data_IF_197518855160
#
_entry.id   IF_197518855160
#
_cell.length_a   1.000
_cell.length_b   1.000
_cell.length_c   1.000
_cell.angle_alpha   90.00
_cell.angle_beta   90.00
_cell.angle_gamma   90.00
#
_symmetry.space_group_name_H-M   'P 1'
#
loop_
_entity.id
_entity.type
_entity.pdbx_description
1 polymer ?
#
# COMPACT_ATOMS: atom_id res chain seq x y z
N UNK A 1 -4.92 7.48 17.92
CA UNK A 1 -4.74 9.05 18.13
C UNK A 1 -3.76 9.72 17.84
N UNK A 2 -4.15 11.04 16.54
CA UNK A 2 -2.65 11.58 16.00
C UNK A 2 -3.23 13.09 16.57
N UNK A 3 -2.09 13.62 17.67
CA UNK A 3 -2.25 14.86 18.09
C UNK A 3 -1.43 16.05 16.57
N UNK A 4 -1.75 16.55 15.98
CA UNK A 4 -1.03 17.99 15.00
C UNK A 4 -1.29 19.28 15.60
N UNK A 5 0.17 19.87 15.30
CA UNK A 5 0.25 21.19 15.38
C UNK A 5 0.90 21.96 14.90
N UNK A 6 0.18 23.09 14.11
CA UNK A 6 0.61 23.80 13.30
C UNK A 6 0.50 23.42 11.87
N UNK A 7 1.61 22.93 11.01
CA UNK A 7 1.82 22.53 9.41
C UNK A 7 2.38 21.82 9.14
N UNK A 8 2.05 20.75 9.65
CA UNK A 8 2.98 19.05 9.90
C UNK A 8 3.28 18.76 8.04
N UNK A 9 2.70 19.12 7.56
CA UNK A 9 2.62 18.42 5.80
C UNK A 9 3.81 18.85 5.17
N UNK A 10 4.62 17.85 4.73
CA UNK A 10 6.02 18.28 4.31
C UNK A 10 5.71 18.60 2.57
N UNK A 11 6.23 19.58 2.44
CA UNK A 11 5.95 20.27 0.96
C UNK A 11 6.62 19.43 -0.22
N UNK A 12 6.51 19.35 -1.17
CA UNK A 12 6.70 18.69 -2.47
C UNK A 12 8.60 18.90 -2.66
N UNK A 13 9.16 20.12 -2.38
CA UNK A 13 10.63 19.88 -2.75
C UNK A 13 10.94 19.92 -1.81
N UNK A 14 10.45 19.37 -0.45
CA UNK A 14 11.01 18.57 0.87
C UNK A 14 10.94 17.05 0.39
N UNK A 15 9.80 16.73 0.41
CA UNK A 15 9.62 15.27 -0.62
C UNK A 15 10.87 15.21 -1.54
N UNK A 16 10.58 15.53 -2.41
CA UNK A 16 12.10 15.21 -3.38
C UNK A 16 13.65 15.35 -2.74
N UNK A 17 13.90 16.41 -1.80
CA UNK A 17 15.36 16.54 -1.24
C UNK A 17 14.99 15.30 0.01
N UNK A 18 14.29 14.86 0.91
CA UNK A 18 13.99 14.19 1.55
C UNK A 18 14.43 12.28 0.73
N UNK A 19 13.81 12.47 -0.03
CA UNK A 19 13.35 11.06 -1.03
C UNK A 19 15.70 11.08 -1.50
N UNK A 20 15.97 12.04 -2.41
CA UNK A 20 17.35 12.19 -2.62
C UNK A 20 18.20 11.45 -1.31
N UNK A 21 18.22 12.26 -0.49
CA UNK A 21 19.09 11.44 0.98
C UNK A 21 18.36 10.25 1.77
N UNK A 22 17.06 9.95 1.60
CA UNK A 22 16.51 8.93 2.50
C UNK A 22 15.39 8.47 1.41
N UNK A 23 15.33 7.26 0.83
CA UNK A 23 14.56 6.85 -0.40
C UNK A 23 13.37 6.63 0.60
N UNK A 24 12.19 7.48 -0.19
CA UNK A 24 10.55 7.33 0.48
C UNK A 24 9.94 6.46 -0.67
N UNK A 25 10.10 6.09 -2.00
CA UNK A 25 9.69 5.15 -3.05
C UNK A 25 10.64 4.32 -3.39
N UNK A 26 10.69 3.38 -3.31
CA UNK A 26 11.36 1.78 -4.06
C UNK A 26 10.33 1.33 -4.75
N UNK A 27 11.61 0.58 -5.85
CA UNK A 27 10.52 -0.08 -6.38
C UNK A 27 11.25 -1.78 -6.59
N UNK A 28 10.68 -2.85 -7.08
CA UNK A 28 11.36 -3.88 -7.14
C UNK A 28 12.33 -3.86 -8.50
N UNK A 29 13.66 -4.25 -8.60
CA UNK A 29 14.67 -4.60 -9.45
C UNK A 29 14.43 -5.20 -10.91
N UNK A 30 14.56 -5.15 -11.63
CA UNK A 30 14.55 -5.73 -12.80
C UNK A 30 14.73 -7.51 -12.44
N UNK A 31 15.63 -7.58 -11.58
CA UNK A 31 16.06 -9.18 -10.84
C UNK A 31 15.19 -9.22 -10.06
N UNK A 32 14.41 -9.01 -9.53
CA UNK A 32 13.19 -9.33 -8.63
C UNK A 32 13.81 -9.33 -7.14
N UNK A 33 14.95 -9.44 -7.21
CA UNK A 33 15.60 -9.41 -5.87
C UNK A 33 15.85 -8.36 -5.15
N UNK A 34 16.56 -6.96 -5.62
CA UNK A 34 16.57 -5.57 -4.79
C UNK A 34 16.28 -4.92 -5.61
N UNK A 35 15.43 -4.49 -4.00
CA UNK A 35 14.17 -3.04 -4.31
C UNK A 35 15.58 -1.49 -4.52
N UNK A 36 15.60 -1.27 -5.61
CA UNK A 36 15.86 0.26 -5.75
C UNK A 36 15.12 1.38 -5.44
N UNK A 37 15.94 2.31 -4.67
CA UNK A 37 14.83 3.80 -4.89
C UNK A 37 14.27 3.92 -6.44
N UNK A 38 12.93 4.31 -6.11
CA UNK A 38 12.67 5.17 -7.70
C UNK A 38 13.63 6.43 -7.56
N UNK A 39 13.48 7.06 -8.87
CA UNK A 39 14.59 7.76 -9.03
C UNK A 39 14.09 8.92 -9.26
N UNK A 40 14.11 10.03 -8.69
CA UNK A 40 13.86 11.84 -8.28
C UNK A 40 13.04 12.29 -9.17
N UNK A 41 13.61 11.98 -10.57
CA UNK A 41 12.78 12.32 -12.18
C UNK A 41 11.56 11.73 -12.21
N UNK A 42 11.53 10.43 -11.82
CA UNK A 42 10.00 9.38 -12.09
C UNK A 42 9.29 9.81 -10.67
N UNK A 43 9.60 10.70 -10.08
CA UNK A 43 8.51 11.19 -8.68
C UNK A 43 7.78 11.55 -9.12
N UNK A 44 6.22 11.01 -8.85
CA UNK A 44 5.22 12.07 -9.03
C UNK A 44 4.83 12.97 -7.77
N UNK A 45 4.77 13.64 -7.65
CA UNK A 45 4.56 15.03 -6.58
C UNK A 45 3.52 15.78 -6.61
N UNK A 46 2.98 15.56 -5.97
CA UNK A 46 1.68 16.87 -5.52
C UNK A 46 0.99 16.63 -4.12
N UNK A 47 1.53 17.56 -3.83
CA UNK A 47 0.99 17.67 -1.90
C UNK A 47 1.31 16.14 -1.75
N UNK A 48 1.86 15.33 -2.01
CA UNK A 48 2.39 14.06 -1.62
C UNK A 48 2.95 12.86 -2.68
N UNK A 49 3.49 11.52 -2.40
CA UNK A 49 3.60 10.84 -3.68
C UNK A 49 2.57 10.05 -3.65
N UNK A 50 2.49 9.86 -5.36
CA UNK A 50 1.64 9.02 -5.83
C UNK A 50 2.35 7.64 -6.03
N UNK A 51 1.11 7.03 -5.88
CA UNK A 51 1.40 5.03 -5.96
C UNK A 51 0.44 4.78 -7.32
N UNK A 52 1.12 3.26 -7.51
CA UNK A 52 0.16 2.86 -8.93
C UNK A 52 0.20 1.43 -7.99
N UNK A 53 -0.99 1.08 -8.82
CA UNK A 53 -1.24 -0.44 -8.73
C UNK A 53 -0.86 -1.34 -9.42
N UNK A 54 -0.37 -2.58 -8.78
CA UNK A 54 0.05 -3.69 -9.02
C UNK A 54 -0.63 -4.68 -9.58
N UNK A 55 -0.97 -4.95 -10.90
CA UNK A 55 -1.87 -6.08 -11.80
C UNK A 55 -0.46 -7.21 -12.49
N UNK A 56 0.21 -7.07 -12.24
CA UNK A 56 1.55 -7.95 -12.65
C UNK A 56 2.00 -8.75 -11.58
N UNK A 57 1.95 -8.85 -10.14
CA UNK A 57 3.01 -9.18 -8.68
C UNK A 57 4.34 -9.50 -8.92
N UNK A 58 4.66 -10.45 -8.77
CA UNK A 58 5.94 -11.02 -8.92
C UNK A 58 6.36 -12.21 -10.11
N UNK A 59 6.93 -11.85 -10.84
CA UNK A 59 6.72 -12.38 -12.24
C UNK A 59 7.46 -14.17 -12.14
N UNK A 60 7.79 -14.03 -10.95
CA UNK A 60 8.31 -15.93 -11.20
C UNK A 60 7.31 -16.77 -11.19
N UNK A 61 6.48 -16.49 -10.20
CA UNK A 61 5.00 -17.40 -10.34
C UNK A 61 3.55 -17.32 -11.06
N UNK A 62 3.94 -18.54 -11.95
CA UNK A 62 2.83 -18.26 -13.65
C UNK A 62 1.92 -18.10 -13.58
N UNK A 63 0.97 -18.03 -12.28
CA UNK A 63 -0.11 -17.12 -11.89
C UNK A 63 -0.28 -16.73 -10.84
N UNK A 64 0.29 -15.35 -11.14
CA UNK A 64 0.78 -14.70 -10.18
C UNK A 64 -0.65 -13.84 -9.83
N UNK A 65 -1.14 -13.98 -8.13
CA UNK A 65 -2.21 -13.65 -7.32
C UNK A 65 -1.83 -11.81 -7.80
N UNK A 66 -2.90 -11.18 -8.03
CA UNK A 66 -2.39 -9.73 -7.76
C UNK A 66 -3.43 -8.60 -6.67
N UNK A 67 -4.39 -10.01 -6.83
CA UNK A 67 -5.38 -9.05 -5.42
C UNK A 67 -6.35 -10.19 -4.99
N UNK A 68 -7.13 -9.96 -4.35
CA UNK A 68 -8.44 -10.22 -3.70
C UNK A 68 -9.87 -9.76 -3.99
N UNK A 69 -10.87 -10.70 -4.05
CA UNK A 69 -11.88 -10.08 -3.98
C UNK A 69 -13.12 -10.57 -3.10
N UNK A 70 -13.57 -9.99 -1.68
CA UNK A 70 -14.37 -10.62 -1.01
C UNK A 70 -16.10 -11.24 -1.52
N UNK A 71 -15.97 -12.28 -0.70
CA UNK A 71 -17.01 -13.60 -1.41
C UNK A 71 -18.54 -12.40 -0.74
N UNK A 72 -19.26 -12.86 -1.63
CA UNK A 72 -20.63 -12.66 -0.94
C UNK A 72 -21.12 -13.52 0.43
N UNK A 73 -21.58 -12.81 1.02
CA UNK A 73 -22.55 -13.66 2.04
C UNK A 73 -21.31 -14.85 3.05
N UNK A 74 -20.23 -14.40 2.99
CA UNK A 74 -19.14 -14.99 3.59
C UNK A 74 -19.69 -15.18 5.22
N UNK A 75 -18.75 -16.15 6.18
CA UNK A 75 -19.42 -15.93 7.48
C UNK A 75 -19.16 -15.34 8.34
N UNK A 76 -19.41 -14.52 9.57
CA UNK A 76 -18.96 -13.58 10.53
C UNK A 76 -17.50 -13.95 11.00
N UNK A 77 -16.60 -12.65 11.00
CA UNK A 77 -15.14 -13.32 11.38
C UNK A 77 -15.01 -12.75 12.58
N UNK A 78 -15.00 -13.44 13.89
CA UNK A 78 -14.64 -13.28 14.87
C UNK A 78 -13.01 -13.03 15.05
N UNK A 79 -12.87 -11.40 15.65
CA UNK A 79 -11.58 -10.64 15.26
C UNK A 79 -10.75 -11.57 16.83
N UNK A 80 -10.84 -11.87 17.37
CA UNK A 80 -10.03 -12.26 18.55
C UNK A 80 -8.97 -13.68 17.69
N UNK A 81 -9.58 -14.52 16.65
CA UNK A 81 -9.21 -15.57 16.21
C UNK A 81 -7.88 -15.03 15.49
N UNK A 82 -6.99 -15.33 15.67
CA UNK A 82 -5.71 -15.09 14.75
C UNK A 82 -5.44 -16.37 13.79
N UNK A 83 -5.26 -16.62 12.66
CA UNK A 83 -4.72 -17.60 11.85
C UNK A 83 -5.40 -18.67 11.66
N UNK A 84 -7.05 -18.37 11.57
CA UNK A 84 -7.95 -19.28 12.22
C UNK A 84 -8.81 -19.59 10.58
N UNK A 85 -9.29 -18.61 10.05
CA UNK A 85 -10.33 -18.88 8.92
C UNK A 85 -10.03 -19.61 7.47
N UNK A 86 -9.75 -20.05 7.06
CA UNK A 86 -9.65 -20.08 5.46
C UNK A 86 -9.65 -19.05 4.31
N UNK A 87 -8.69 -18.36 3.82
CA UNK A 87 -8.84 -17.79 3.03
C UNK A 87 -9.97 -17.73 1.96
N UNK A 88 -9.64 -19.03 1.41
CA UNK A 88 -10.63 -19.61 0.11
C UNK A 88 -12.25 -19.06 0.77
N UNK A 89 -12.75 -19.47 1.82
CA UNK A 89 -14.07 -19.14 2.24
C UNK A 89 -14.40 -17.73 2.09
N UNK A 90 -14.01 -16.53 1.75
CA UNK A 90 -14.03 -15.39 2.24
C UNK A 90 -13.19 -14.43 1.29
N UNK A 91 -12.55 -15.48 0.54
CA UNK A 91 -11.78 -14.36 -0.52
C UNK A 91 -11.64 -15.48 -2.29
N UNK A 92 -11.56 -14.45 -3.03
CA UNK A 92 -11.05 -14.89 -4.41
C UNK A 92 -10.14 -14.60 -4.88
N UNK A 93 -9.26 -15.54 -5.07
CA UNK A 93 -7.50 -14.66 -5.44
C UNK A 93 -8.35 -14.41 -7.30
N UNK A 94 -7.56 -13.32 -7.33
CA UNK A 94 -7.41 -12.26 -8.77
C UNK A 94 -6.36 -13.04 -9.14
N UNK A 95 -6.26 -13.42 -10.66
CA UNK A 95 -4.66 -13.97 -11.11
C UNK A 95 -4.54 -12.97 -12.41
N UNK A 96 -3.60 -12.42 -12.50
CA UNK A 96 -2.53 -11.65 -13.76
C UNK A 96 -3.11 -12.32 -14.74
N UNK A 97 -4.20 -11.06 -16.10
CA UNK A 97 -4.73 -11.95 -16.83
C UNK A 97 -3.11 -11.54 -18.17
N UNK A 98 -3.06 -11.51 -19.45
CA UNK A 98 -2.05 -11.61 -20.60
C UNK A 98 -1.95 -9.78 -20.78
N UNK A 99 -3.27 -9.07 -20.28
CA UNK A 99 -3.43 -7.90 -20.61
C UNK A 99 -2.59 -6.76 -18.98
N UNK A 100 -2.85 -7.95 -18.37
CA UNK A 100 -2.57 -6.66 -16.91
C UNK A 100 -3.16 -5.89 -16.51
N UNK A 101 -4.87 -5.96 -17.42
CA UNK A 101 -6.14 -5.48 -16.64
C UNK A 101 -6.82 -6.15 -15.38
N UNK A 102 -7.48 -5.48 -15.42
CA UNK A 102 -8.86 -5.74 -14.02
C UNK A 102 -10.12 -5.19 -14.16
N UNK A 103 -11.42 -5.69 -13.90
CA UNK A 103 -12.45 -4.92 -14.20
C UNK A 103 -12.59 -4.72 -12.25
N UNK A 104 -13.26 -3.66 -12.23
CA UNK A 104 -13.49 -4.07 -10.61
C UNK A 104 -15.37 -3.57 -10.81
N UNK A 105 -15.98 -4.66 -10.36
CA UNK A 105 -17.35 -4.66 -10.04
C UNK A 105 -17.81 -3.65 -9.23
N UNK A 106 -19.14 -3.31 -9.45
CA UNK A 106 -19.73 -2.03 -8.35
C UNK A 106 -20.34 -2.79 -7.22
N UNK A 107 -20.20 -2.27 -5.91
CA UNK A 107 -20.19 -2.74 -4.86
C UNK A 107 -19.27 -4.08 -4.30
N UNK A 108 -18.29 -4.06 -5.36
CA UNK A 108 -17.74 -5.41 -4.67
C UNK A 108 -16.56 -4.44 -3.86
N UNK A 109 -16.00 -5.29 -2.78
CA UNK A 109 -14.08 -5.31 -2.44
C UNK A 109 -13.39 -5.93 -2.80
N UNK A 110 -12.19 -5.36 -2.54
CA UNK A 110 -11.32 -5.77 -3.61
C UNK A 110 -9.80 -5.57 -2.54
N UNK A 111 -8.96 -6.35 -2.32
CA UNK A 111 -7.47 -6.46 -1.93
C UNK A 111 -6.95 -5.91 -2.77
N UNK A 112 -5.77 -5.07 -3.34
CA UNK A 112 -5.02 -4.64 -4.08
C UNK A 112 -3.96 -4.61 -3.49
N UNK A 113 -2.35 -4.49 -4.26
CA UNK A 113 -1.05 -4.04 -3.88
C UNK A 113 -0.94 -2.52 -4.37
N UNK A 114 0.17 -1.88 -3.55
CA UNK A 114 0.76 -0.77 -4.48
C UNK A 114 2.33 -1.28 -5.52
N UNK A 115 2.55 -0.77 -6.58
CA UNK A 115 3.98 -0.94 -7.42
C UNK A 115 5.09 -0.74 -6.56
N UNK A 116 4.83 0.22 -6.19
CA UNK A 116 5.79 1.00 -5.01
C UNK A 116 5.81 0.64 -4.00
N UNK A 117 6.79 0.45 -3.26
CA UNK A 117 7.43 0.10 -2.25
C UNK A 117 7.69 1.38 -1.25
N UNK A 118 6.99 1.93 -0.07
CA UNK A 118 7.37 3.13 0.73
C UNK A 118 7.90 2.70 2.09
N UNK A 119 8.59 3.57 2.26
CA UNK A 119 10.03 4.01 3.47
C UNK A 119 9.01 5.25 4.39
N UNK A 120 8.95 4.91 5.70
CA UNK A 120 8.47 6.55 6.44
C UNK A 120 9.74 6.31 7.67
N UNK A 121 10.67 7.42 7.28
CA UNK A 121 11.62 7.66 7.94
C UNK A 121 11.61 7.74 9.45
N UNK A 122 12.18 7.39 10.95
CA UNK A 122 12.04 7.96 12.12
C UNK A 122 11.19 9.84 12.18
N UNK A 123 11.86 10.39 11.50
CA UNK A 123 10.87 12.09 12.00
C UNK A 123 9.68 12.28 10.84
N UNK A 124 9.45 11.13 10.30
CA UNK A 124 7.98 11.85 9.45
C UNK A 124 6.73 10.38 9.91
N UNK A 125 5.92 10.56 9.77
CA UNK A 125 4.53 9.69 9.21
C UNK A 125 3.85 10.21 8.33
N UNK A 126 3.14 9.05 7.79
CA UNK A 126 2.17 9.57 6.59
C UNK A 126 0.71 9.01 6.69
N UNK A 127 0.32 9.35 5.29
CA UNK A 127 -1.28 8.52 6.04
C UNK A 127 -1.58 8.70 3.81
N UNK A 128 -2.17 7.61 3.75
CA UNK A 128 -2.76 7.56 2.42
C UNK A 128 -4.10 8.24 2.20
N UNK A 129 -4.35 8.85 1.20
CA UNK A 129 -5.13 10.16 0.69
C UNK A 129 -5.59 9.36 -0.89
N UNK A 130 -7.02 9.23 -1.12
CA UNK A 130 -7.23 9.56 -1.82
C UNK A 130 -6.86 9.85 -3.45
N UNK A 131 -6.37 9.59 -4.38
CA UNK A 131 -5.76 10.35 -5.51
C UNK A 131 -7.44 11.38 -5.98
N UNK A 132 -7.44 12.21 -6.33
CA UNK A 132 -8.57 13.39 -6.28
C UNK A 132 -10.22 12.61 -6.22
N UNK A 133 -10.85 13.02 -5.58
CA UNK A 133 -12.00 12.91 -5.24
C UNK A 133 -13.01 13.37 -6.62
N UNK A 134 -12.18 13.87 -7.65
CA UNK A 134 -13.08 14.55 -8.88
C UNK A 134 -12.86 13.58 -10.22
N UNK A 135 -12.04 12.23 -10.13
CA UNK A 135 -11.20 11.58 -11.16
C UNK A 135 -12.74 10.20 -11.01
N UNK A 136 -14.08 10.29 -10.00
CA UNK A 136 -14.98 9.50 -10.83
C UNK A 136 -14.98 8.46 -9.21
N UNK A 137 -15.84 7.71 -9.40
CA UNK A 137 -16.69 6.69 -9.01
C UNK A 137 -15.65 5.55 -7.77
N UNK A 138 -14.73 5.69 -8.03
CA UNK A 138 -13.61 4.71 -7.17
C UNK A 138 -13.46 5.31 -6.19
N UNK A 139 -14.09 4.64 -5.15
CA UNK A 139 -13.85 4.33 -3.53
C UNK A 139 -12.81 4.09 -3.08
N UNK A 140 -11.75 4.43 -2.71
CA UNK A 140 -10.58 3.84 -1.52
C UNK A 140 -10.86 3.95 -0.26
N UNK A 141 -10.88 3.18 0.34
CA UNK A 141 -11.11 3.23 1.88
C UNK A 141 -9.62 3.42 2.65
N UNK A 142 -9.33 4.91 2.92
CA UNK A 142 -8.89 6.01 3.62
C UNK A 142 -8.50 5.38 4.86
N UNK A 143 -7.93 4.35 5.50
CA UNK A 143 -7.18 3.75 6.85
C UNK A 143 -6.10 3.78 6.90
N UNK A 144 -5.51 4.14 5.95
CA UNK A 144 -3.64 3.64 5.71
C UNK A 144 -2.74 5.01 6.59
N UNK A 145 -3.08 5.10 7.75
CA UNK A 145 -1.82 5.50 8.07
C UNK A 145 -0.63 4.75 8.72
N UNK A 146 0.57 5.02 8.07
CA UNK A 146 1.87 4.79 8.30
C UNK A 146 3.39 5.29 9.44
N UNK A 147 3.05 4.83 10.45
CA UNK A 147 3.86 5.61 11.64
C UNK A 147 5.41 5.28 11.09
N UNK A 148 5.99 6.24 11.84
CA UNK A 148 7.54 6.00 11.97
C UNK A 148 8.34 4.50 12.12
N UNK A 149 8.85 4.68 10.83
CA UNK A 149 10.11 3.05 10.65
C UNK A 149 9.14 2.29 9.46
N UNK A 150 7.62 2.26 9.27
CA UNK A 150 7.06 1.38 8.06
C UNK A 150 8.02 1.49 7.30
N UNK A 151 8.40 0.22 6.45
CA UNK A 151 9.56 0.08 5.27
C UNK A 151 10.84 0.85 5.74
N UNK A 152 11.20 0.95 6.56
CA UNK A 152 12.25 1.72 6.95
C UNK A 152 13.24 0.91 7.64
N UNK A 153 12.76 -0.32 8.24
CA UNK A 153 13.83 -0.79 9.07
C UNK A 153 13.86 -1.99 8.80
N UNK A 154 13.68 -2.32 7.47
CA UNK A 154 13.63 -3.67 7.13
C UNK A 154 15.48 -4.02 6.67
N UNK A 155 16.15 -4.81 6.95
CA UNK A 155 17.50 -5.03 6.80
C UNK A 155 17.69 -5.87 5.08
N UNK A 156 16.45 -6.77 4.81
CA UNK A 156 16.50 -7.59 3.90
C UNK A 156 15.72 -6.72 2.75
N UNK A 157 14.61 -5.77 2.95
CA UNK A 157 14.27 -5.24 1.87
C UNK A 157 14.01 -3.47 2.05
N UNK A 158 13.84 -3.10 0.81
CA UNK A 158 13.88 -0.98 1.08
C UNK A 158 12.45 -1.30 1.01
N UNK A 159 11.91 -0.27 1.56
CA UNK A 159 10.38 -0.57 1.74
C UNK A 159 9.71 -1.44 1.90
N UNK A 160 8.36 -0.97 1.94
CA UNK A 160 6.97 -2.37 2.74
C UNK A 160 5.96 -1.48 1.28
N UNK A 161 5.48 -2.56 0.39
CA UNK A 161 4.22 -2.46 -0.27
C UNK A 161 2.79 -1.80 0.30
N UNK A 162 2.30 -0.68 0.03
CA UNK A 162 1.03 -0.46 0.28
C UNK A 162 -0.50 -1.75 0.15
N UNK A 163 -0.97 -2.06 1.02
CA UNK A 163 -2.05 -3.46 0.86
C UNK A 163 -3.72 -1.89 0.63
N UNK A 164 -3.90 -2.08 -0.49
CA UNK A 164 -4.90 -1.26 -1.19
C UNK A 164 -6.44 -2.01 -0.99
N UNK A 165 -7.29 -1.11 0.11
CA UNK A 165 -8.59 -1.15 0.26
C UNK A 165 -9.32 -0.73 -0.78
N UNK A 166 -9.76 -1.03 -1.78
CA UNK A 166 -11.14 -0.67 -3.35
C UNK A 166 -12.22 -1.08 -3.54
N UNK A 167 -12.95 -0.01 -3.66
CA UNK A 167 -14.63 -0.46 -3.42
C UNK A 167 -15.32 0.72 -4.58
N UNK A 168 -15.26 0.32 -5.50
CA UNK A 168 -16.20 1.09 -6.50
C UNK A 168 -17.63 1.14 -6.32
N UNK A 169 -18.28 2.00 -6.34
CA UNK A 169 -19.61 2.55 -5.93
C UNK A 169 -20.59 2.14 -6.96
N UNK A 170 -21.08 2.90 -7.81
CA UNK A 170 -21.72 2.62 -8.69
C UNK A 170 -21.97 1.60 -10.49
N UNK A 171 -20.47 2.18 -10.94
CA UNK A 171 -20.37 1.67 -12.04
C UNK A 171 -19.02 0.36 -12.08
N UNK A 172 -18.95 -0.39 -12.69
CA UNK A 172 -17.54 -1.04 -13.25
C UNK A 172 -16.73 0.10 -13.62
N UNK A 173 -15.44 -0.53 -13.18
CA UNK A 173 -14.30 0.66 -13.36
C UNK A 173 -13.16 -0.12 -13.64
N UNK A 174 -12.84 -0.42 -14.84
CA UNK A 174 -11.40 -0.88 -15.52
C UNK A 174 -9.92 -0.38 -15.36
N UNK A 175 -9.17 -1.02 -14.80
CA UNK A 175 -8.09 -0.45 -14.04
C UNK A 175 -6.57 -1.44 -15.21
N UNK A 176 -5.42 -0.91 -15.28
CA UNK A 176 -4.75 -1.63 -15.42
C UNK A 176 -2.99 -1.19 -14.92
N UNK A 177 -2.24 -2.19 -15.13
CA UNK A 177 -1.24 -1.99 -14.38
C UNK A 177 -0.57 -0.57 -13.77
N UNK A 178 0.23 -0.42 -13.35
CA UNK A 178 0.98 0.95 -13.02
C UNK A 178 0.04 2.26 -13.55
N UNK A 179 -1.13 2.15 -13.07
CA UNK A 179 -2.50 3.36 -12.97
C UNK A 179 -2.53 4.28 -11.54
N UNK A 180 -2.41 5.36 -11.66
CA UNK A 180 -2.09 5.60 -10.68
C UNK A 180 -3.87 5.45 -9.83
N UNK A 181 -3.57 5.24 -8.26
CA UNK A 181 -4.54 4.89 -7.32
C UNK A 181 -4.62 6.32 -5.87
N UNK A 182 -3.24 6.33 -5.26
CA UNK A 182 -3.16 6.18 -4.27
C UNK A 182 -2.32 7.73 -4.02
N UNK A 183 -2.41 8.56 -3.31
CA UNK A 183 -1.38 9.55 -2.80
C UNK A 183 -0.75 9.46 -1.37
N UNK A 184 -0.08 9.48 -0.85
CA UNK A 184 0.91 9.02 0.35
C UNK A 184 1.43 10.29 1.12
N UNK A 185 0.76 11.17 1.64
CA UNK A 185 0.83 12.64 2.22
C UNK A 185 2.13 12.21 3.22
N UNK A 186 3.01 12.77 3.54
CA UNK A 186 4.59 12.74 4.64
C UNK A 186 4.03 14.04 5.62
N UNK A 187 4.11 13.49 6.97
CA UNK A 187 4.13 14.50 7.87
C UNK A 187 5.34 14.60 8.86
N UNK A 188 5.96 15.83 8.84
CA UNK A 188 6.99 16.04 10.12
C UNK A 188 6.37 15.79 11.49
N UNK A 189 7.30 14.73 12.42
CA UNK A 189 7.09 14.56 13.73
C UNK A 189 7.73 15.46 14.24
N UNK A 190 6.99 16.34 15.43
CA UNK A 190 7.26 16.94 15.95
C UNK A 190 9.05 16.18 17.02
N UNK A 191 8.97 15.09 17.24
CA UNK A 191 10.11 14.61 17.85
C UNK A 191 10.46 12.78 17.18
N UNK A 192 11.43 12.16 17.05
CA UNK A 192 11.22 11.40 16.76
C UNK A 192 11.38 10.15 17.86
N UNK A 193 10.55 9.41 17.91
CA UNK A 193 9.98 8.38 18.61
C UNK A 193 10.88 7.69 19.28
N UNK A 194 11.05 6.76 20.63
CA UNK A 194 11.68 5.62 20.88
C UNK A 194 11.53 4.83 20.28
N UNK A 195 10.61 4.12 19.88
CA UNK A 195 10.08 2.71 19.30
C UNK A 195 10.03 3.36 17.93
N UNK A 196 10.13 2.98 16.97
CA UNK A 196 9.59 2.83 15.47
C UNK A 196 9.21 1.65 15.19
N UNK A 197 8.01 1.68 14.33
CA UNK A 197 7.04 0.37 13.84
C UNK A 197 8.13 -0.49 12.82
N UNK A 198 7.90 -1.73 13.03
CA UNK A 198 8.31 -3.14 13.18
C UNK A 198 9.71 -3.17 13.40
N UNK A 199 10.64 -2.82 14.55
CA UNK A 199 11.72 -2.99 15.20
C UNK A 199 11.70 -3.67 16.05
N UNK A 200 10.97 -3.28 17.55
CA UNK A 200 10.61 -3.81 18.78
C UNK A 200 9.55 -4.31 19.05
N UNK A 201 8.37 -3.90 18.93
CA UNK A 201 6.80 -4.03 18.45
C UNK A 201 6.27 -4.94 17.12
N UNK A 202 6.17 -6.92 17.76
CA UNK A 202 5.89 -7.39 16.63
C UNK A 202 4.84 -7.06 15.64
N UNK A 203 4.41 -6.23 14.51
CA UNK A 203 3.73 -6.07 14.02
C UNK A 203 3.30 -7.09 12.82
N UNK A 204 2.53 -7.15 12.34
CA UNK A 204 2.05 -8.34 11.82
C UNK A 204 2.24 -7.74 10.01
N UNK A 205 2.38 -6.80 9.55
CA UNK A 205 2.39 -5.56 8.55
C UNK A 205 3.87 -5.12 8.02
N UNK A 206 4.60 -5.46 9.09
CA UNK A 206 6.31 -4.65 8.72
C UNK A 206 6.57 -4.78 7.44
N UNK A 207 6.71 -6.53 6.69
CA UNK A 207 7.28 -7.35 5.63
C UNK A 207 6.31 -7.39 4.57
N UNK A 208 5.08 -6.93 4.66
CA UNK A 208 4.22 -7.52 3.76
C UNK A 208 4.03 -7.02 2.88
N UNK A 209 3.68 -8.01 1.87
CA UNK A 209 3.05 -8.07 0.03
C UNK A 209 1.92 -7.56 0.25
N UNK A 210 1.12 -8.55 -1.43
CA UNK A 210 -0.52 -8.66 -1.17
C UNK A 210 -0.61 -9.18 -0.22
N UNK A 211 -1.23 -9.21 1.20
CA UNK A 211 -1.42 -10.38 1.51
C UNK A 211 -3.02 -10.13 2.51
N UNK A 212 -3.91 -11.22 3.08
CA UNK A 212 -4.93 -10.80 3.81
C UNK A 212 -4.70 -10.57 5.18
N UNK A 213 -5.65 -10.39 6.12
CA UNK A 213 -5.80 -9.70 7.30
C UNK A 213 -5.30 -10.96 7.75
N UNK A 214 -4.30 -10.52 9.43
CA UNK A 214 -3.89 -11.64 10.44
C UNK A 214 -4.75 -12.75 10.59
N UNK A 215 -6.49 -12.79 10.55
CA UNK A 215 -7.71 -13.54 10.72
C UNK A 215 -7.11 -14.55 9.94
N UNK A 216 -6.74 -14.96 8.89
CA UNK A 216 -6.85 -15.71 7.41
C UNK A 216 -5.74 -16.95 7.40
N UNK A 217 -5.65 -18.07 7.47
CA UNK A 217 -4.88 -18.74 7.16
C UNK A 217 -4.32 -19.04 5.11
N UNK A 218 -3.62 -18.97 5.19
CA UNK A 218 -3.47 -19.78 3.70
C UNK A 218 -3.35 -21.41 3.24
#
# INVERSE_FOLDING_TARGET
>A
LRLMSGKPLVSDTSLRAVHRKTPLLCHNGEDGATDRPLPVKDLRVDNGLFLRVDLRGNADEGQAIVGYRAKKNSHIVDLSKIGHYSAADYWEPLHRNSTATMLLEPEEFYILASKERIQVPPGYSAEMVAYEAACGELRTHYAGFFDPGFGYANPTRKGTQVVLEVRPHDVPFRIQDGQTFFKVMYEHMQDIPTQLYGSSMGSSYSQQGLTLSKHFKW
#
